data_IF_717449418663
#
_entry.id   IF_717449418663
#
_cell.length_a   1.000
_cell.length_b   1.000
_cell.length_c   1.000
_cell.angle_alpha   90.00
_cell.angle_beta   90.00
_cell.angle_gamma   90.00
#
_symmetry.space_group_name_H-M   'P 1'
#
loop_
_entity.id
_entity.type
_entity.pdbx_description
1 polymer ?
#
# COMPACT_ATOMS: atom_id res chain seq x y z
N UNK A 1 -0.72 22.35 7.37
CA UNK A 1 0.16 21.58 6.35
C UNK A 1 1.05 20.35 6.21
N UNK A 2 2.21 20.15 7.33
CA UNK A 2 2.86 19.05 7.71
C UNK A 2 2.39 17.83 8.16
N UNK A 3 1.40 18.09 9.38
CA UNK A 3 0.05 17.01 10.00
C UNK A 3 -0.39 15.98 8.65
N UNK A 4 -0.84 16.60 8.12
CA UNK A 4 -1.60 16.39 7.18
C UNK A 4 -1.08 15.22 5.90
N UNK A 5 -0.04 15.80 5.62
CA UNK A 5 1.46 14.76 4.88
C UNK A 5 1.92 13.80 5.94
N UNK A 6 2.42 14.10 6.96
CA UNK A 6 2.17 12.83 8.03
C UNK A 6 1.17 11.61 7.84
N UNK A 7 0.01 12.41 8.43
CA UNK A 7 -1.00 11.55 8.25
C UNK A 7 -1.39 10.58 7.19
N UNK A 8 -1.07 10.94 5.68
CA UNK A 8 -1.15 10.40 4.75
C UNK A 8 0.00 9.16 4.29
N UNK A 9 1.13 9.88 4.94
CA UNK A 9 2.29 8.92 4.52
C UNK A 9 1.91 7.73 5.75
N UNK A 10 1.70 8.03 6.61
CA UNK A 10 0.97 6.38 7.81
C UNK A 10 -0.11 5.99 7.07
N UNK A 11 -1.23 6.82 6.48
CA UNK A 11 -2.04 5.55 6.16
C UNK A 11 -1.63 4.94 5.17
N UNK A 12 -1.09 5.53 3.78
CA UNK A 12 -0.40 5.08 2.79
C UNK A 12 0.29 3.63 3.48
N UNK A 13 1.40 3.30 4.23
CA UNK A 13 2.03 2.62 4.79
C UNK A 13 0.67 1.47 5.19
N UNK A 14 0.04 2.13 6.06
CA UNK A 14 -0.91 1.03 7.12
C UNK A 14 -1.92 0.32 5.68
N UNK A 15 -1.92 0.82 4.58
CA UNK A 15 -2.88 0.24 3.33
C UNK A 15 -2.12 -0.51 2.73
N UNK A 16 -0.48 -0.61 2.92
CA UNK A 16 0.18 -0.90 1.77
C UNK A 16 0.66 -2.51 2.59
N UNK A 17 0.36 -2.77 4.03
CA UNK A 17 0.53 -3.79 4.99
C UNK A 17 -0.36 -4.30 5.06
N UNK A 18 -1.53 -3.55 5.16
CA UNK A 18 -2.85 -4.50 4.74
C UNK A 18 -2.91 -5.53 3.54
N UNK A 19 -2.05 -4.87 2.24
CA UNK A 19 -2.70 -5.25 0.88
C UNK A 19 -1.51 -6.90 0.93
N UNK A 20 -0.74 -6.67 1.65
CA UNK A 20 0.20 -7.82 1.56
C UNK A 20 0.17 -8.90 2.24
N UNK A 21 -0.37 -8.62 3.54
CA UNK A 21 -1.48 -9.71 4.52
C UNK A 21 -2.50 -10.21 3.65
N UNK A 22 -3.46 -9.44 2.89
CA UNK A 22 -4.35 -10.21 1.92
C UNK A 22 -3.93 -10.67 1.02
N UNK A 23 -2.69 -10.62 0.31
CA UNK A 23 -1.95 -11.17 -0.69
C UNK A 23 -1.53 -13.03 0.03
N UNK A 24 -0.71 -12.89 1.36
CA UNK A 24 -0.37 -14.44 1.89
C UNK A 24 -1.76 -14.45 2.10
N UNK A 25 -2.63 -14.08 2.91
CA UNK A 25 -4.38 -14.27 2.89
C UNK A 25 -4.65 -15.43 2.08
N UNK A 26 -4.57 -14.60 0.70
CA UNK A 26 -5.43 -15.44 -0.23
C UNK A 26 -4.65 -16.45 -0.93
N UNK A 27 -3.93 -16.51 -1.23
CA UNK A 27 -2.56 -17.60 -1.56
C UNK A 27 -2.73 -18.88 -0.65
N UNK A 28 -2.92 -18.66 0.39
CA UNK A 28 -2.93 -19.83 1.83
C UNK A 28 -4.76 -20.11 1.15
N UNK A 29 -5.65 -19.35 1.27
CA UNK A 29 -6.87 -20.08 0.83
C UNK A 29 -7.15 -20.56 -0.64
N UNK A 30 -5.88 -20.61 -1.57
CA UNK A 30 -6.22 -21.57 -2.71
C UNK A 30 -7.07 -20.67 -4.01
N UNK A 31 -6.92 -19.07 -3.50
CA UNK A 31 -7.49 -17.89 -4.40
C UNK A 31 -6.31 -16.96 -5.03
N UNK A 32 -5.85 -17.23 -6.00
CA UNK A 32 -4.49 -16.62 -6.32
C UNK A 32 -4.89 -15.83 -7.37
N UNK A 33 -5.91 -15.99 -7.79
CA UNK A 33 -6.49 -14.68 -8.51
C UNK A 33 -6.58 -13.33 -7.84
N UNK A 34 -7.31 -13.55 -6.77
CA UNK A 34 -7.91 -12.52 -5.36
C UNK A 34 -6.17 -12.01 -4.87
N UNK A 35 -5.33 -12.87 -4.77
CA UNK A 35 -4.06 -12.70 -4.13
C UNK A 35 -3.45 -11.38 -5.32
N UNK A 36 -3.57 -11.76 -6.48
CA UNK A 36 -2.59 -10.88 -7.81
C UNK A 36 -3.60 -9.65 -8.05
N UNK A 37 -4.59 -9.46 -7.35
CA UNK A 37 -5.55 -8.22 -7.45
C UNK A 37 -4.74 -7.35 -6.16
N UNK A 38 -4.62 -8.06 -4.85
CA UNK A 38 -4.23 -7.35 -3.54
C UNK A 38 -2.53 -7.26 -4.03
N UNK A 39 -1.79 -7.84 -4.60
CA UNK A 39 -0.37 -7.36 -5.12
C UNK A 39 -0.25 -6.38 -5.93
N UNK A 40 -1.40 -6.18 -7.14
CA UNK A 40 -1.23 -4.74 -7.66
C UNK A 40 -1.94 -3.74 -6.95
N UNK A 41 -2.50 -3.68 -5.97
CA UNK A 41 -2.74 -2.60 -5.33
C UNK A 41 -1.49 -2.21 -4.85
N UNK A 42 -0.94 -3.14 -3.85
CA UNK A 42 0.21 -3.04 -3.36
C UNK A 42 1.45 -2.26 -4.20
N UNK A 43 1.43 -2.43 -5.31
CA UNK A 43 2.54 -1.69 -6.41
C UNK A 43 1.91 -0.47 -6.65
N UNK A 44 0.75 -0.11 -6.77
CA UNK A 44 -0.41 1.21 -7.38
C UNK A 44 0.04 1.99 -5.84
N UNK A 45 -0.09 1.35 -4.63
CA UNK A 45 0.15 2.17 -3.37
C UNK A 45 1.83 2.31 -3.17
N UNK A 46 2.33 1.47 -3.97
CA UNK A 46 4.29 1.70 -3.73
C UNK A 46 4.71 3.51 -4.41
N UNK A 47 3.89 3.25 -5.66
CA UNK A 47 3.95 4.38 -6.59
C UNK A 47 3.50 5.57 -6.05
N UNK A 48 2.57 5.66 -4.90
CA UNK A 48 2.16 6.72 -4.08
C UNK A 48 2.55 7.85 -3.21
N UNK A 49 3.09 6.37 -2.15
CA UNK A 49 4.08 6.18 -1.15
C UNK A 49 5.59 7.16 -1.57
N UNK A 50 5.72 6.79 -2.88
CA UNK A 50 7.37 7.24 -3.21
C UNK A 50 7.19 8.71 -3.61
N UNK A 51 5.62 8.84 -4.06
CA UNK A 51 5.06 10.42 -4.33
C UNK A 51 4.97 11.46 -2.80
N UNK A 52 4.23 10.46 -2.31
CA UNK A 52 4.28 11.54 -1.19
C UNK A 52 5.17 11.62 -0.33
N UNK A 53 6.12 10.82 -0.13
CA UNK A 53 7.75 11.27 0.19
C UNK A 53 8.59 12.02 -0.58
N UNK A 54 8.54 11.83 -1.38
CA UNK A 54 9.54 13.17 -2.45
C UNK A 54 8.38 14.62 -2.68
N UNK A 55 7.07 14.55 -2.17
CA UNK A 55 6.35 15.88 -1.85
C UNK A 55 6.64 16.56 -0.72
N UNK A 56 7.07 15.48 0.43
CA UNK A 56 7.57 16.13 2.02
C UNK A 56 8.77 16.43 1.96
N UNK A 57 9.69 16.36 0.86
CA UNK A 57 11.24 16.80 0.91
C UNK A 57 11.00 18.39 0.15
N UNK A 58 10.10 18.52 -0.75
CA UNK A 58 9.99 20.06 -1.15
C UNK A 58 9.46 20.90 -0.22
#
# INVERSE_FOLDING_TARGET
MQIEQCRNIIMLYRLRDRARRLVEANRKAGSPGVAKIYAQIDDWLAVHMSNAVSRARR
#
